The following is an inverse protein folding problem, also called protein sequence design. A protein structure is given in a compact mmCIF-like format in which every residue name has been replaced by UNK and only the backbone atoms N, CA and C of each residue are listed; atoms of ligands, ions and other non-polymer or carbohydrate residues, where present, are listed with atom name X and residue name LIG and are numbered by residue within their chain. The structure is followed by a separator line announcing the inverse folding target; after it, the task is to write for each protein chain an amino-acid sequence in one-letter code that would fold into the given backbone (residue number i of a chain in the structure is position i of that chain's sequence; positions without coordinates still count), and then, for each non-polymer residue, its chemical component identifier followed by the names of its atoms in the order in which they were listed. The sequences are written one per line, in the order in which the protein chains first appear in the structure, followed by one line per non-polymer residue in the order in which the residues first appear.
data_IF_040830241188
#
_entry.id   IF_040830241188
#
_cell.length_a   1.000
_cell.length_b   1.000
_cell.length_c   1.000
_cell.angle_alpha   90.00
_cell.angle_beta   90.00
_cell.angle_gamma   90.00
#
_symmetry.space_group_name_H-M   'P 1'
#
loop_
_entity.id
_entity.type
_entity.pdbx_description
1 polymer ?
#
# COMPACT_ATOMS: atom_id res chain seq x y z
N UNK A 1 -16.32 -18.83 12.78
CA UNK A 1 -15.69 -19.52 11.57
C UNK A 1 -15.16 -21.30 12.13
N UNK A 2 -15.37 -22.03 11.33
CA UNK A 2 -14.92 -23.40 11.95
C UNK A 2 -13.30 -23.74 11.45
N UNK A 3 -12.55 -23.78 12.36
CA UNK A 3 -11.18 -24.14 12.03
C UNK A 3 -11.06 -25.40 11.30
N UNK A 4 -11.76 -26.42 10.58
CA UNK A 4 -11.73 -27.53 10.12
C UNK A 4 -11.66 -27.98 8.72
N UNK A 5 -12.01 -26.66 7.81
CA UNK A 5 -11.55 -27.29 6.67
C UNK A 5 -9.92 -26.50 6.17
N UNK A 6 -9.31 -27.56 6.18
CA UNK A 6 -8.04 -27.24 5.67
C UNK A 6 -7.21 -26.91 4.70
N UNK A 7 -8.11 -25.56 3.99
CA UNK A 7 -7.73 -24.61 3.54
C UNK A 7 -6.50 -23.75 3.72
N UNK A 8 -5.57 -23.30 2.74
CA UNK A 8 -4.43 -22.90 3.45
C UNK A 8 -4.47 -21.25 3.39
N UNK A 9 -4.60 -20.82 4.27
CA UNK A 9 -4.45 -19.50 5.23
C UNK A 9 -3.49 -18.41 4.30
N UNK A 10 -3.91 -17.49 3.93
CA UNK A 10 -3.28 -16.24 3.42
C UNK A 10 -3.07 -15.41 4.42
N UNK A 11 -2.06 -14.43 4.96
CA UNK A 11 -1.74 -13.55 5.43
C UNK A 11 -0.91 -12.37 4.48
N UNK A 12 -1.46 -11.51 4.54
CA UNK A 12 -0.77 -10.25 3.72
C UNK A 12 -0.17 -8.97 4.58
N UNK A 13 0.78 -8.73 4.79
CA UNK A 13 1.63 -7.77 5.67
C UNK A 13 2.33 -6.65 4.59
N UNK A 14 1.59 -5.51 5.26
CA UNK A 14 2.18 -3.90 4.41
C UNK A 14 2.72 -3.33 5.31
N UNK A 15 3.99 -2.97 4.98
CA UNK A 15 4.85 -2.35 5.83
C UNK A 15 5.09 -0.60 5.16
N UNK A 16 4.60 0.41 5.19
CA UNK A 16 4.52 1.80 5.12
C UNK A 16 5.86 2.28 4.94
N UNK A 17 5.98 3.01 3.50
CA UNK A 17 7.64 2.92 3.54
C UNK A 17 8.49 1.96 3.45
N UNK A 18 8.31 0.58 3.52
CA UNK A 18 9.05 -0.21 3.55
C UNK A 18 10.09 -0.22 1.88
N UNK A 19 11.24 0.09 2.43
CA UNK A 19 12.81 0.93 0.96
C UNK A 19 12.89 -0.62 1.17
N UNK A 20 13.17 -1.56 -0.07
CA UNK A 20 13.91 -2.27 -0.38
C UNK A 20 15.59 -2.48 -0.43
N UNK A 21 16.19 -1.68 -0.18
CA UNK A 21 17.45 -1.29 -0.10
C UNK A 21 17.76 -1.27 1.34
N UNK A 22 16.84 -1.01 2.57
CA UNK A 22 16.94 -0.53 3.90
C UNK A 22 16.42 -2.13 4.18
N UNK A 23 15.55 -3.14 3.91
CA UNK A 23 15.77 -4.21 4.23
C UNK A 23 17.03 -5.02 3.82
N UNK A 24 17.24 -5.05 2.88
CA UNK A 24 18.48 -5.85 2.34
C UNK A 24 19.74 -5.07 3.56
N UNK A 25 20.33 -3.94 3.83
CA UNK A 25 21.24 -3.34 4.31
C UNK A 25 20.95 -3.73 5.80
N UNK A 26 19.74 -3.83 6.33
CA UNK A 26 19.42 -4.26 7.66
C UNK A 26 19.56 -5.29 7.85
N UNK A 27 18.83 -6.52 7.14
CA UNK A 27 19.01 -7.37 7.50
C UNK A 27 20.38 -8.49 7.13
N UNK A 28 21.73 -7.76 6.21
CA UNK A 28 22.73 -8.10 6.26
C UNK A 28 23.59 -7.39 7.40
N UNK A 29 23.06 -6.25 8.42
CA UNK A 29 23.53 -6.09 9.51
C UNK A 29 23.06 -7.14 10.85
N UNK A 30 22.44 -8.12 10.83
CA UNK A 30 21.47 -8.99 11.61
C UNK A 30 20.45 -7.67 12.67
N UNK A 31 20.21 -7.15 11.97
CA UNK A 31 19.13 -6.11 12.59
C UNK A 31 17.81 -6.56 12.37
N UNK A 32 17.54 -7.07 11.70
CA UNK A 32 16.05 -7.88 11.08
C UNK A 32 15.55 -9.19 11.03
N UNK A 33 15.75 -9.87 12.50
CA UNK A 33 16.27 -11.17 12.63
C UNK A 33 14.87 -12.51 11.64
N UNK A 34 13.43 -11.53 12.22
CA UNK A 34 12.69 -12.44 11.85
C UNK A 34 12.45 -12.27 9.81
N UNK A 35 12.45 -11.49 9.45
CA UNK A 35 12.41 -11.20 7.41
C UNK A 35 13.85 -11.39 7.14
N UNK A 36 14.77 -11.83 8.05
CA UNK A 36 16.00 -12.51 7.49
C UNK A 36 15.66 -13.98 7.28
N UNK A 37 15.01 -14.26 8.35
CA UNK A 37 14.49 -15.71 8.40
C UNK A 37 13.68 -15.86 7.03
N UNK A 38 12.36 -15.03 7.01
CA UNK A 38 11.45 -15.05 5.95
C UNK A 38 12.07 -14.86 4.73
N UNK A 39 13.44 -14.48 4.03
CA UNK A 39 13.89 -14.40 2.94
C UNK A 39 14.53 -15.25 2.72
N UNK A 40 15.28 -16.11 3.68
CA UNK A 40 16.21 -17.54 3.39
C UNK A 40 15.09 -18.00 3.23
N UNK A 41 13.84 -18.52 3.88
CA UNK A 41 12.72 -19.80 3.61
C UNK A 41 11.69 -19.10 2.74
N UNK A 42 11.93 -17.88 1.78
CA UNK A 42 10.67 -17.89 1.03
C UNK A 42 11.60 -17.12 -0.36
N UNK A 43 11.24 -15.60 -0.83
CA UNK A 43 11.24 -15.19 -2.24
C UNK A 43 11.23 -13.48 -1.94
N UNK A 44 12.67 -12.88 -2.52
CA UNK A 44 12.41 -11.66 -2.00
C UNK A 44 12.73 -10.85 -3.68
N UNK A 45 12.05 -9.90 -3.71
CA UNK A 45 11.64 -9.71 -4.97
C UNK A 45 11.04 -8.01 -5.11
N UNK A 46 11.46 -7.11 -6.18
CA UNK A 46 11.13 -5.78 -6.41
C UNK A 46 10.15 -6.29 -6.86
N UNK A 47 9.31 -4.79 -6.73
CA UNK A 47 8.07 -4.23 -7.22
C UNK A 47 7.63 -3.17 -7.87
N UNK A 48 7.20 -2.59 -9.01
CA UNK A 48 6.99 -1.41 -9.26
C UNK A 48 5.65 -0.73 -8.12
N UNK A 49 6.05 0.71 -7.49
CA UNK A 49 4.29 1.28 -7.46
C UNK A 49 3.35 1.41 -7.94
N UNK A 50 2.04 1.68 -7.66
CA UNK A 50 1.58 2.72 -8.71
C UNK A 50 1.75 4.31 -8.51
N UNK A 51 1.36 4.45 -9.92
CA UNK A 51 1.49 5.88 -10.07
C UNK A 51 0.20 6.60 -9.83
N UNK A 52 -0.03 7.63 -8.87
CA UNK A 52 1.14 8.28 -7.97
C UNK A 52 1.89 7.56 -6.82
N UNK A 53 3.01 7.20 -6.57
CA UNK A 53 3.57 6.27 -5.48
C UNK A 53 3.00 7.44 -3.88
N UNK A 54 2.08 7.04 -3.97
CA UNK A 54 1.33 7.70 -2.41
C UNK A 54 0.73 6.42 -1.58
N UNK A 55 0.64 6.72 -0.71
CA UNK A 55 0.20 5.37 0.37
C UNK A 55 -1.70 5.26 0.03
N UNK A 56 -2.59 5.75 -0.42
CA UNK A 56 -3.40 5.70 -0.08
C UNK A 56 -3.62 4.60 -1.75
N UNK A 57 -3.06 5.30 -2.43
CA UNK A 57 -2.76 4.78 -4.10
C UNK A 57 -2.84 3.61 -4.17
N UNK A 58 -1.77 3.09 -3.65
CA UNK A 58 -0.70 1.92 -3.36
C UNK A 58 -1.19 0.72 -2.54
N UNK A 59 -1.88 1.54 -1.36
CA UNK A 59 -2.75 0.39 -0.91
C UNK A 59 -3.87 0.22 -1.45
N UNK A 60 -5.00 0.78 -2.22
CA UNK A 60 -5.62 0.43 -3.14
C UNK A 60 -5.59 -0.22 -3.84
N UNK A 61 -4.25 -0.28 -4.62
CA UNK A 61 -4.00 -1.02 -5.26
C UNK A 61 -3.49 -2.71 -4.91
N UNK A 62 -3.11 -2.51 -3.61
CA UNK A 62 -2.69 -3.84 -2.98
C UNK A 62 -4.15 -4.43 -3.04
N UNK A 63 -5.55 -3.94 -2.52
CA UNK A 63 -6.53 -4.23 -1.98
C UNK A 63 -7.47 -4.82 -3.00
N UNK A 64 -7.12 -4.13 -4.21
CA UNK A 64 -8.18 -4.42 -5.47
C UNK A 64 -7.55 -4.85 -6.38
N UNK A 65 -5.78 -5.33 -6.53
CA UNK A 65 -5.59 -5.92 -7.86
C UNK A 65 -5.53 -5.23 -8.93
N UNK A 66 -6.38 -3.90 -9.03
CA UNK A 66 -6.12 -3.08 -9.84
C UNK A 66 -5.24 -1.63 -9.82
N UNK A 67 -4.90 -1.05 -10.81
CA UNK A 67 -4.56 0.37 -10.97
C UNK A 67 -5.64 1.22 -10.91
N UNK A 68 -4.68 2.65 -10.33
CA UNK A 68 -5.36 3.77 -10.13
C UNK A 68 -6.65 4.28 -11.05
N UNK A 69 -6.32 4.05 -12.19
CA UNK A 69 -7.19 4.29 -13.55
C UNK A 69 -8.47 3.40 -13.45
N UNK A 70 -8.17 2.32 -12.76
CA UNK A 70 -9.73 1.15 -12.49
C UNK A 70 -10.30 1.96 -11.30
N UNK A 71 -8.80 1.97 -10.09
CA UNK A 71 -9.55 2.25 -8.69
C UNK A 71 -10.20 3.13 -8.18
N UNK A 72 -10.06 4.31 -8.70
CA UNK A 72 -10.03 5.81 -8.75
C UNK A 72 -9.38 6.53 -7.66
N UNK A 73 -9.06 5.30 -6.66
CA UNK A 73 -7.75 6.30 -5.43
C UNK A 73 -6.93 7.02 -6.01
N UNK A 74 -6.58 7.86 -6.35
CA UNK A 74 -5.21 8.60 -6.90
C UNK A 74 -5.21 9.48 -5.96
N UNK A 75 -4.85 10.15 -4.94
CA UNK A 75 -3.68 10.19 -3.67
C UNK A 75 -5.11 10.46 -2.51
N UNK A 76 -4.77 11.23 -1.62
CA UNK A 76 -5.31 11.24 -0.12
C UNK A 76 -6.51 12.49 -0.55
N UNK A 77 -6.11 13.63 -1.55
CA UNK A 77 -7.33 14.59 -2.08
C UNK A 77 -7.16 14.54 -3.49
N UNK A 78 -8.22 14.75 -4.39
CA UNK A 78 -8.29 15.06 -5.66
C UNK A 78 -9.39 16.69 -5.28
N UNK A 79 -8.79 17.39 -6.07
CA UNK A 79 -9.57 18.95 -6.75
C UNK A 79 -10.55 18.31 -7.58
N UNK A 80 -11.71 19.07 -7.53
CA UNK A 80 -12.92 18.74 -8.55
C UNK A 80 -13.12 19.85 -9.34
N UNK A 81 -13.62 19.58 -10.58
CA UNK A 81 -13.71 20.50 -11.39
C UNK A 81 -14.74 21.87 -10.65
N UNK A 82 -14.67 22.97 -11.17
CA UNK A 82 -15.19 24.07 -10.13
C UNK A 82 -14.83 24.21 -8.52
N UNK A 83 -14.31 23.71 -8.22
CA UNK A 83 -13.53 24.54 -6.77
C UNK A 83 -12.86 25.29 -7.00
N UNK A 84 -12.77 25.92 -5.80
CA UNK A 84 -11.20 27.23 -5.47
C UNK A 84 -9.71 26.35 -5.17
N UNK A 85 -8.85 26.35 -5.84
CA UNK A 85 -7.70 25.59 -5.71
C UNK A 85 -7.38 25.77 -4.55
N UNK A 86 -7.93 26.90 -3.44
CA UNK A 86 -7.48 26.49 -2.02
C UNK A 86 -8.50 25.73 -1.22
N UNK A 87 -9.34 24.93 -1.94
CA UNK A 87 -10.10 24.43 -0.91
C UNK A 87 -9.63 22.53 -0.96
N UNK A 88 -8.38 22.72 -1.35
CA UNK A 88 -8.08 21.02 -1.12
C UNK A 88 -7.48 20.90 0.67
N UNK A 89 -6.47 20.63 0.92
CA UNK A 89 -6.08 20.10 2.33
C UNK A 89 -6.68 20.75 3.22
N UNK A 90 -6.68 22.34 3.45
CA UNK A 90 -7.14 22.86 4.64
C UNK A 90 -8.77 23.16 5.16
N UNK A 91 -9.55 22.63 4.02
CA UNK A 91 -11.03 22.91 3.93
C UNK A 91 -11.64 21.50 4.35
N UNK A 92 -11.06 20.25 3.85
CA UNK A 92 -11.38 19.56 3.92
C UNK A 92 -10.97 18.36 3.99
N UNK A 93 -11.98 17.19 4.84
CA UNK A 93 -11.39 16.36 4.99
C UNK A 93 -10.66 14.94 4.25
N UNK A 94 -9.54 13.99 4.57
CA UNK A 94 -9.06 13.20 4.00
C UNK A 94 -9.89 12.36 2.93
N UNK A 95 -11.14 11.91 3.48
CA UNK A 95 -12.17 10.92 3.41
C UNK A 95 -12.58 11.30 2.21
N UNK A 96 -13.00 12.39 1.24
CA UNK A 96 -13.63 12.85 0.54
C UNK A 96 -13.55 12.14 -1.01
N UNK A 97 -12.94 11.07 -0.66
CA UNK A 97 -12.95 10.31 -2.37
C UNK A 97 -14.03 9.87 -2.36
N UNK A 98 -14.73 8.61 -0.94
CA UNK A 98 -15.45 7.78 -0.84
C UNK A 98 -16.77 8.21 -1.47
N UNK A 99 -17.18 9.66 -2.35
CA UNK A 99 -18.11 10.30 -2.85
C UNK A 99 -17.93 9.97 -3.98
N UNK A 100 -16.64 9.99 -4.47
CA UNK A 100 -16.58 9.77 -6.27
C UNK A 100 -15.43 8.61 -6.67
N UNK A 101 -15.23 7.57 -5.85
CA UNK A 101 -15.08 6.43 -5.89
C UNK A 101 -15.55 5.50 -5.31
#
# INVERSE_FOLDING_TARGET
MNPQTGEPRVLLVGVDQAILHLIVKFTSEQALPCISRLIKGGVLAEAFPCIPCDTPTNWTTIATGAPTAIHGSTSFYTHVPGEPFELGLKQRSRAQLSRWC
#
